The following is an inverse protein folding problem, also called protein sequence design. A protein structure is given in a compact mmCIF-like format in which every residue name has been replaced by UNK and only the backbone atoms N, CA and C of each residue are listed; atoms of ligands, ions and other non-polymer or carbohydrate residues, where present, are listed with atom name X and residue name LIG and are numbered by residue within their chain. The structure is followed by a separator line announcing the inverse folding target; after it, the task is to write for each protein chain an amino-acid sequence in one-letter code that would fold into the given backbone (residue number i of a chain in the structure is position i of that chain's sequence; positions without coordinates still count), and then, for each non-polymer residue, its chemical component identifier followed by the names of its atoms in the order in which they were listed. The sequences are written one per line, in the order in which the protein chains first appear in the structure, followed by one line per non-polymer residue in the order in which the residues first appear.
data_IF_902971806601
#
_entry.id   IF_902971806601
#
_cell.length_a   1.000
_cell.length_b   1.000
_cell.length_c   1.000
_cell.angle_alpha   90.00
_cell.angle_beta   90.00
_cell.angle_gamma   90.00
#
_symmetry.space_group_name_H-M   'P 1'
#
loop_
_entity.id
_entity.type
_entity.pdbx_description
1 polymer ?
#
# COMPACT_ATOMS: atom_id res chain seq x y z
N UNK A 1 -5.14 1.81 20.38
CA UNK A 1 -4.40 0.85 19.68
C UNK A 1 -5.34 -0.18 18.71
N UNK A 2 -6.62 -0.18 19.37
CA UNK A 2 -7.49 -0.91 18.30
C UNK A 2 -7.91 0.07 16.86
N UNK A 3 -7.93 1.09 17.21
CA UNK A 3 -8.59 1.69 15.89
C UNK A 3 -7.50 1.97 15.10
N UNK A 4 -6.16 2.62 15.52
CA UNK A 4 -4.62 2.34 14.81
C UNK A 4 -4.70 1.18 13.93
N UNK A 5 -4.72 -0.17 14.70
CA UNK A 5 -4.31 -1.19 14.11
C UNK A 5 -5.57 -1.47 12.48
N UNK A 6 -7.01 -1.08 13.17
CA UNK A 6 -7.94 -1.46 12.05
C UNK A 6 -7.35 -0.25 10.76
N UNK A 7 -7.29 0.75 11.11
CA UNK A 7 -6.71 1.89 10.00
C UNK A 7 -5.68 1.32 9.17
N UNK A 8 -4.64 0.91 10.00
CA UNK A 8 -3.74 0.47 9.04
C UNK A 8 -4.06 -0.58 8.48
N UNK A 9 -5.10 -1.72 8.56
CA UNK A 9 -5.33 -2.57 7.64
C UNK A 9 -6.35 -1.83 6.72
N UNK A 10 -7.13 -0.75 7.15
CA UNK A 10 -7.92 -0.22 5.89
C UNK A 10 -7.03 0.44 4.63
N UNK A 11 -6.04 1.16 5.38
CA UNK A 11 -5.11 1.80 4.29
C UNK A 11 -4.41 0.98 3.70
N UNK A 12 -3.81 -0.58 3.99
CA UNK A 12 -3.05 -1.65 3.16
C UNK A 12 -4.40 -1.87 2.29
N UNK A 13 -5.60 -2.62 2.29
CA UNK A 13 -6.96 -2.31 1.73
C UNK A 13 -6.93 -1.20 0.34
N UNK A 14 -6.89 -0.36 0.98
CA UNK A 14 -6.96 1.21 -0.21
C UNK A 14 -5.43 1.17 -0.80
N UNK A 15 -4.36 1.32 -0.53
CA UNK A 15 -2.99 0.76 -1.17
C UNK A 15 -3.46 -0.25 -2.72
N UNK A 16 -4.13 -1.61 -2.05
CA UNK A 16 -4.55 -2.56 -3.09
C UNK A 16 -5.76 -1.95 -4.31
N UNK A 17 -6.06 -1.05 -3.76
CA UNK A 17 -7.39 -0.55 -4.39
C UNK A 17 -6.75 0.57 -5.74
N UNK A 18 -6.22 1.60 -4.92
CA UNK A 18 -5.01 2.22 -5.85
C UNK A 18 -4.76 2.18 -6.91
N UNK A 19 -3.78 0.72 -6.80
CA UNK A 19 -2.63 -0.07 -7.52
C UNK A 19 -3.85 -0.56 -8.73
N UNK A 20 -4.89 -0.99 -8.56
CA UNK A 20 -6.05 -1.81 -9.25
C UNK A 20 -6.38 -0.19 -9.86
N UNK A 21 -7.22 0.80 -9.02
CA UNK A 21 -7.31 1.71 -10.10
C UNK A 21 -6.40 2.40 -11.29
N UNK A 22 -5.09 2.33 -10.39
CA UNK A 22 -4.27 2.80 -12.03
C UNK A 22 -4.62 2.02 -12.99
N UNK A 23 -4.52 0.95 -12.94
CA UNK A 23 -4.15 -0.32 -13.74
C UNK A 23 -5.52 -0.64 -14.92
N UNK A 24 -6.79 -0.45 -14.28
CA UNK A 24 -8.00 -0.87 -14.69
C UNK A 24 -8.69 0.76 -15.25
N UNK A 25 -7.88 2.05 -15.49
CA UNK A 25 -8.36 3.06 -15.91
C UNK A 25 -7.24 3.87 -16.58
N UNK A 26 -5.93 2.62 -17.39
CA UNK A 26 -5.29 3.13 -18.46
C UNK A 26 -5.63 3.05 -19.69
N UNK A 27 -5.00 4.09 -20.49
CA UNK A 27 -5.83 4.39 -21.43
C UNK A 27 -4.77 3.53 -22.83
N UNK A 28 -5.68 1.92 -22.63
CA UNK A 28 -5.03 0.95 -23.28
C UNK A 28 -6.22 -0.29 -23.34
N UNK A 29 -5.39 -0.85 -24.49
CA UNK A 29 -6.65 -2.07 -24.48
C UNK A 29 -6.72 -3.18 -23.51
N UNK A 30 -8.21 -3.49 -23.55
CA UNK A 30 -8.76 -4.10 -22.43
C UNK A 30 -7.64 -5.44 -21.76
N UNK A 31 -7.13 -6.00 -22.95
CA UNK A 31 -5.64 -7.09 -21.82
C UNK A 31 -4.87 -6.38 -21.32
N UNK A 32 -4.36 -5.52 -21.59
CA UNK A 32 -3.63 -4.17 -20.80
C UNK A 32 -3.96 -4.03 -19.33
N UNK A 33 -5.09 -3.17 -19.61
CA UNK A 33 -6.09 -2.87 -18.39
C UNK A 33 -6.17 -3.81 -17.59
N UNK A 34 -6.70 -5.43 -18.02
CA UNK A 34 -6.66 -6.33 -17.01
C UNK A 34 -5.56 -6.88 -16.34
N UNK A 35 -4.53 -7.04 -16.94
CA UNK A 35 -2.97 -7.06 -16.88
C UNK A 35 -2.49 -6.02 -15.39
N UNK A 36 -2.66 -4.86 -15.96
CA UNK A 36 -2.45 -4.01 -14.86
C UNK A 36 -3.27 -3.84 -13.94
N UNK A 37 -4.50 -3.94 -13.77
CA UNK A 37 -5.36 -3.58 -13.03
C UNK A 37 -5.88 -4.67 -12.06
N UNK A 38 -4.96 -6.19 -12.22
CA UNK A 38 -5.34 -7.59 -11.05
C UNK A 38 -3.65 -7.47 -11.03
N UNK A 39 -2.89 -7.12 -12.15
CA UNK A 39 -1.44 -7.52 -11.57
C UNK A 39 -0.71 -6.63 -10.99
N UNK A 40 -1.07 -5.36 -10.67
CA UNK A 40 -0.44 -4.42 -9.82
C UNK A 40 -0.76 -4.27 -8.52
N UNK A 41 -2.27 -4.65 -7.80
CA UNK A 41 -2.10 -4.85 -6.45
C UNK A 41 -1.68 -6.58 -6.64
N UNK A 42 -2.16 -7.55 -7.62
CA UNK A 42 -0.71 -8.61 -6.94
C UNK A 42 0.30 -8.32 -6.43
N UNK A 43 1.31 -7.69 -7.31
CA UNK A 43 2.36 -7.93 -7.22
C UNK A 43 2.69 -7.31 -5.81
N UNK A 44 2.06 -5.82 -5.46
CA UNK A 44 2.19 -5.12 -4.19
C UNK A 44 1.71 -6.00 -3.07
N UNK A 45 0.65 -7.17 -3.33
CA UNK A 45 0.30 -7.68 -1.85
C UNK A 45 1.01 -9.49 -2.03
N UNK A 46 1.71 -9.31 -2.86
CA UNK A 46 2.94 -10.66 -2.52
C UNK A 46 3.96 -10.17 -2.15
N UNK A 47 4.58 -8.97 -2.25
CA UNK A 47 5.61 -8.38 -1.41
C UNK A 47 4.95 -7.82 -0.42
N UNK A 48 3.95 -7.40 0.18
CA UNK A 48 3.56 -7.46 1.87
C UNK A 48 3.29 -8.81 1.95
N UNK A 49 3.10 -9.71 1.72
CA UNK A 49 2.87 -11.00 1.99
C UNK A 49 4.32 -11.42 2.62
N UNK A 50 4.81 -11.55 1.62
CA UNK A 50 6.33 -11.88 1.66
C UNK A 50 7.62 -11.21 3.00
N UNK A 51 7.29 -9.48 3.68
CA UNK A 51 8.28 -8.73 3.82
C UNK A 51 7.44 -8.22 5.39
N UNK A 52 6.08 -7.94 5.10
CA UNK A 52 5.37 -7.39 5.70
C UNK A 52 4.23 -7.64 6.76
N UNK A 53 3.81 -8.71 6.12
CA UNK A 53 2.75 -9.60 7.09
C UNK A 53 2.87 -10.12 8.32
N UNK A 54 2.05 -10.66 9.10
CA UNK A 54 2.49 -11.44 10.02
C UNK A 54 3.32 -12.23 10.30
N UNK A 55 2.98 -13.09 9.05
CA UNK A 55 3.64 -14.48 8.90
C UNK A 55 4.37 -14.20 7.51
N UNK A 56 4.62 -13.53 7.51
CA UNK A 56 6.14 -13.17 6.24
C UNK A 56 6.99 -14.31 6.06
N UNK A 57 7.39 -14.95 4.77
CA UNK A 57 8.38 -15.52 4.28
C UNK A 57 9.96 -15.14 4.43
N UNK A 58 9.75 -13.85 4.99
CA UNK A 58 11.11 -13.35 4.89
C UNK A 58 10.86 -11.98 5.93
N UNK A 59 10.86 -12.24 7.26
CA UNK A 59 10.88 -11.28 8.42
C UNK A 59 11.93 -10.54 8.28
N UNK A 60 11.68 -8.82 8.05
CA UNK A 60 12.98 -8.30 8.29
C UNK A 60 12.59 -7.29 9.49
N UNK A 61 13.72 -7.03 9.84
CA UNK A 61 14.02 -6.07 10.97
C UNK A 61 12.93 -4.49 10.64
N UNK A 62 12.78 -3.72 11.98
CA UNK A 62 11.87 -2.82 11.88
C UNK A 62 12.55 -1.91 10.73
N UNK A 63 13.76 -1.10 10.77
CA UNK A 63 13.85 -0.09 9.53
C UNK A 63 13.50 -0.91 8.11
N UNK A 64 14.29 -2.08 8.05
CA UNK A 64 13.93 -2.38 6.38
C UNK A 64 12.44 -2.93 6.06
N UNK A 65 11.59 -3.34 7.21
CA UNK A 65 10.56 -4.08 7.03
C UNK A 65 9.52 -1.95 6.76
N UNK A 66 9.76 -1.13 7.39
CA UNK A 66 8.92 0.34 7.22
C UNK A 66 9.67 0.70 6.06
N UNK A 67 10.72 0.49 5.23
CA UNK A 67 11.74 0.85 4.41
C UNK A 67 10.28 -0.04 3.02
N UNK A 68 10.08 -1.12 3.02
CA UNK A 68 9.61 -2.26 2.58
C UNK A 68 7.58 -1.12 2.53
N UNK A 69 7.51 -1.02 3.63
CA UNK A 69 5.74 -0.79 3.77
C UNK A 69 6.04 1.25 2.82
N UNK A 70 6.82 1.71 2.91
CA UNK A 70 7.04 3.10 2.69
C UNK A 70 6.93 2.86 1.22
N UNK A 71 7.87 1.90 0.48
CA UNK A 71 7.89 1.71 -1.27
C UNK A 71 6.59 1.40 -1.71
N UNK A 72 5.89 0.42 -0.70
CA UNK A 72 4.26 0.34 -1.51
C UNK A 72 3.54 0.96 -0.89
N UNK A 73 2.93 1.94 -0.12
CA UNK A 73 2.59 2.91 -0.40
C UNK A 73 2.62 4.28 -0.77
N UNK A 74 3.96 4.09 -1.40
CA UNK A 74 4.34 5.32 -2.25
C UNK A 74 3.92 5.23 -3.65
N UNK A 75 4.38 4.21 -3.95
CA UNK A 75 3.83 3.00 -5.18
C UNK A 75 2.31 3.40 -5.44
N UNK A 76 1.95 3.06 -4.42
CA UNK A 76 -0.16 3.04 -4.60
C UNK A 76 -0.44 4.62 -4.43
N UNK A 77 -0.04 5.82 -3.66
CA UNK A 77 -0.09 7.07 -3.78
C UNK A 77 0.01 7.48 -5.13
N UNK A 78 1.54 7.08 -5.66
CA UNK A 78 1.72 7.30 -6.74
C UNK A 78 0.97 7.22 -7.96
N UNK A 79 0.69 5.64 -8.36
CA UNK A 79 -0.12 4.91 -9.32
C UNK A 79 -1.31 6.04 -9.10
N UNK A 80 -2.19 6.28 -8.35
CA UNK A 80 -3.60 6.69 -8.17
C UNK A 80 -3.30 8.25 -8.49
N UNK A 81 -2.42 8.51 -8.20
CA UNK A 81 -2.05 9.99 -8.71
C UNK A 81 -2.27 10.17 -10.05
N UNK A 82 -1.39 9.20 -10.95
CA UNK A 82 -1.40 9.14 -12.30
C UNK A 82 -2.93 8.45 -12.76
N UNK A 83 -3.25 8.64 -12.06
CA UNK A 83 -4.74 7.57 -12.75
C UNK A 83 -5.49 8.98 -12.54
N UNK A 84 -5.06 10.19 -12.37
CA UNK A 84 -6.22 11.26 -12.81
C UNK A 84 -6.56 11.61 -10.78
N UNK A 85 -5.65 10.97 -10.16
CA UNK A 85 -6.83 11.11 -8.74
C UNK A 85 -5.53 11.71 -7.42
N UNK A 86 -5.05 12.89 -7.69
CA UNK A 86 -3.59 13.20 -6.98
C UNK A 86 -3.94 13.18 -5.33
N UNK A 87 -4.89 13.51 -5.32
CA UNK A 87 -5.52 14.38 -3.40
C UNK A 87 -5.69 12.69 -3.02
N UNK A 88 -6.66 11.77 -3.25
CA UNK A 88 -6.73 10.27 -2.69
C UNK A 88 -5.24 10.14 -2.28
N UNK A 89 -4.37 10.23 -3.20
CA UNK A 89 -3.15 9.32 -3.83
C UNK A 89 -2.12 10.17 -2.37
N UNK A 90 -1.87 11.16 -2.29
CA UNK A 90 -1.52 12.23 -1.23
C UNK A 90 -1.93 11.82 0.53
N UNK A 91 -3.19 11.26 -0.29
CA UNK A 91 -3.86 11.33 1.60
C UNK A 91 -3.23 9.94 2.12
N UNK A 92 -3.09 8.83 0.73
CA UNK A 92 -2.97 7.53 1.18
C UNK A 92 -1.78 7.65 2.04
N UNK A 93 -0.85 8.37 1.54
CA UNK A 93 0.76 8.37 1.78
C UNK A 93 0.91 9.54 3.16
N UNK A 94 -0.14 10.12 3.51
CA UNK A 94 -0.30 10.77 3.97
C UNK A 94 -0.94 10.47 5.91
N UNK A 95 -1.81 9.65 5.52
CA UNK A 95 -2.69 9.12 6.41
C UNK A 95 -1.46 7.90 6.68
N UNK A 96 -1.34 6.93 6.06
CA UNK A 96 0.49 5.98 6.38
C UNK A 96 1.39 6.36 7.78
N UNK A 97 1.76 7.47 6.81
CA UNK A 97 2.97 7.95 7.90
C UNK A 97 2.66 8.17 9.15
N UNK A 98 1.12 9.17 9.07
CA UNK A 98 0.56 9.11 10.40
C UNK A 98 0.05 8.20 11.49
N UNK A 99 -0.49 7.43 10.47
CA UNK A 99 -1.15 6.12 11.32
C UNK A 99 0.34 5.38 11.87
N UNK A 100 1.53 5.05 11.01
CA UNK A 100 2.35 4.25 11.30
C UNK A 100 3.49 4.76 12.68
N UNK A 101 3.66 6.83 12.65
CA UNK A 101 4.43 7.20 13.14
C UNK A 101 2.86 7.43 14.92
N UNK A 102 1.92 7.26 15.12
CA UNK A 102 0.67 6.83 15.93
C UNK A 102 1.41 5.09 16.52
N UNK A 103 1.62 4.25 15.92
CA UNK A 103 1.62 3.03 16.04
C UNK A 103 2.70 2.92 17.06
N UNK A 104 3.72 3.42 16.53
CA UNK A 104 5.06 3.56 16.91
C UNK A 104 5.34 4.05 18.33
N UNK A 105 4.63 4.99 18.24
CA UNK A 105 4.39 5.91 19.33
C UNK A 105 4.08 5.25 20.56
N UNK A 106 2.71 4.60 20.04
CA UNK A 106 1.78 3.99 21.00
C UNK A 106 2.87 2.74 21.12
N UNK A 107 3.96 2.36 21.24
CA UNK A 107 4.84 0.90 21.42
C UNK A 107 4.34 -0.59 20.68
N UNK A 108 3.75 0.01 19.55
CA UNK A 108 3.46 -1.08 18.25
C UNK A 108 4.68 -1.18 17.75
N UNK A 109 5.32 -2.50 17.48
CA UNK A 109 6.51 -2.81 16.45
C UNK A 109 5.80 -2.37 14.72
N UNK A 110 5.08 -2.31 14.80
CA UNK A 110 3.74 -2.35 13.26
C UNK A 110 4.97 -2.07 12.34
#
# INVERSE_FOLDING_TARGET
MAVLLALAFLLELAMLVAAGWWGFTLDAGLAVRLLAGLGAPLLIAVVWGIFCSPKASVPLAAPAKTTVQAACFVAGGLLLALAGRPVPGILLVVLWVANTTLLRLAGDPA
#
